data_IF_538491717340
#
_entry.id   IF_538491717340
#
_cell.length_a   1.000
_cell.length_b   1.000
_cell.length_c   1.000
_cell.angle_alpha   90.00
_cell.angle_beta   90.00
_cell.angle_gamma   90.00
#
_symmetry.space_group_name_H-M   'P 1'
#
loop_
_entity.id
_entity.type
_entity.pdbx_description
1 polymer ?
#
# COMPACT_ATOMS: atom_id res chain seq x y z
N UNK A 1 -4.57 -7.97 14.35
CA UNK A 1 -4.59 -9.35 13.15
C UNK A 1 -3.99 -8.72 11.73
N UNK A 2 -2.63 -8.50 11.47
CA UNK A 2 -2.00 -8.38 10.47
C UNK A 2 -3.07 -9.32 9.43
N UNK A 3 -3.27 -9.00 8.24
CA UNK A 3 -4.01 -9.54 7.53
C UNK A 3 -2.76 -10.56 5.95
N UNK A 4 -2.01 -11.64 7.02
CA UNK A 4 -1.34 -12.54 6.66
C UNK A 4 -1.80 -13.40 5.78
N UNK A 5 -2.27 -13.58 4.66
CA UNK A 5 -2.52 -15.15 4.22
C UNK A 5 -1.77 -15.77 3.76
N UNK A 6 -1.06 -16.74 4.83
CA UNK A 6 -0.31 -17.69 4.13
C UNK A 6 -0.49 -18.46 3.21
N UNK A 7 -0.06 -18.89 1.64
CA UNK A 7 0.29 -18.84 0.68
C UNK A 7 0.48 -20.20 0.93
N UNK A 8 -0.20 -21.33 -0.07
CA UNK A 8 0.31 -22.61 0.46
C UNK A 8 1.68 -23.08 -0.10
N UNK A 9 2.67 -22.71 -0.27
CA UNK A 9 4.17 -22.84 -0.97
C UNK A 9 4.83 -22.45 0.15
N UNK A 10 4.50 -22.04 1.49
CA UNK A 10 5.08 -20.88 2.34
C UNK A 10 5.54 -20.01 2.45
N UNK A 11 5.23 -19.00 1.02
CA UNK A 11 5.25 -17.84 0.97
C UNK A 11 4.33 -17.19 1.88
N UNK A 12 5.02 -15.75 2.44
CA UNK A 12 3.83 -14.91 3.15
C UNK A 12 3.65 -13.87 1.91
N UNK A 13 2.23 -13.14 2.20
CA UNK A 13 1.53 -12.81 1.66
C UNK A 13 0.82 -11.27 2.44
N UNK A 14 1.83 -10.30 1.65
CA UNK A 14 0.93 -8.47 2.05
C UNK A 14 -0.12 -8.04 1.40
N UNK A 15 -1.00 -7.71 2.22
CA UNK A 15 -2.03 -6.61 1.25
C UNK A 15 -2.11 -5.43 1.55
N UNK A 16 -2.53 -4.24 1.06
CA UNK A 16 -2.88 -2.97 1.69
C UNK A 16 -3.74 -3.01 2.62
N UNK A 17 -3.45 -2.21 3.47
CA UNK A 17 -4.44 -2.40 4.51
C UNK A 17 -5.66 -1.05 4.17
N UNK A 18 -7.07 -1.39 4.35
CA UNK A 18 -8.04 -0.12 4.00
C UNK A 18 -7.51 1.02 4.73
N UNK A 19 -7.09 0.65 6.41
CA UNK A 19 -6.87 1.83 6.69
C UNK A 19 -5.96 2.99 6.16
N UNK A 20 -5.30 2.29 5.65
CA UNK A 20 -4.00 3.41 5.00
C UNK A 20 -4.49 4.19 3.87
N UNK A 21 -6.12 4.19 3.59
CA UNK A 21 -6.25 4.84 2.45
C UNK A 21 -7.55 5.88 3.35
N UNK A 22 -7.33 5.98 4.22
CA UNK A 22 -8.03 6.96 5.33
C UNK A 22 -8.76 8.23 4.79
N UNK A 23 -7.36 8.81 4.49
CA UNK A 23 -7.19 10.51 3.77
C UNK A 23 -7.70 10.01 2.45
N UNK A 24 -8.05 9.51 1.68
CA UNK A 24 -8.74 9.26 0.69
C UNK A 24 -10.07 9.45 0.62
N UNK A 25 -10.88 8.24 2.32
CA UNK A 25 -11.84 8.28 2.05
C UNK A 25 -12.78 9.35 2.55
N UNK A 26 -11.71 10.73 3.59
CA UNK A 26 -12.35 11.70 4.10
C UNK A 26 -11.91 12.91 2.93
N UNK A 27 -11.40 12.51 1.90
CA UNK A 27 -11.20 13.07 0.37
C UNK A 27 -12.75 12.90 -0.33
N UNK A 28 -13.02 11.41 -0.37
CA UNK A 28 -14.20 10.90 -1.40
C UNK A 28 -15.44 11.75 -0.94
N UNK A 29 -15.63 11.67 0.72
CA UNK A 29 -16.66 12.28 1.30
C UNK A 29 -16.78 13.90 1.13
N UNK A 30 -15.69 14.31 1.10
CA UNK A 30 -15.69 16.10 0.83
C UNK A 30 -15.93 16.44 -0.64
N UNK A 31 -15.70 15.85 -1.02
CA UNK A 31 -15.95 16.31 -2.61
C UNK A 31 -17.22 15.76 -3.45
N UNK A 32 -17.77 14.45 -2.93
CA UNK A 32 -18.77 14.04 -3.08
C UNK A 32 -20.16 14.77 -2.06
N UNK A 33 -19.58 14.73 -0.79
CA UNK A 33 -21.11 15.20 -0.26
C UNK A 33 -20.90 16.97 -0.07
N UNK A 34 -19.78 17.70 -0.47
CA UNK A 34 -19.49 18.90 -0.17
C UNK A 34 -20.85 20.24 -1.18
N UNK A 35 -20.61 18.96 -2.34
CA UNK A 35 -21.33 20.58 -3.31
C UNK A 35 -22.50 19.85 -2.99
N UNK A 36 -23.34 19.29 -2.52
CA UNK A 36 -24.20 18.30 -2.37
C UNK A 36 -24.74 19.74 -1.00
N UNK A 37 -23.98 19.27 0.39
CA UNK A 37 -24.48 20.35 1.31
C UNK A 37 -24.24 22.03 1.60
N UNK A 38 -23.21 21.97 0.57
CA UNK A 38 -22.87 23.35 0.42
C UNK A 38 -22.85 23.97 -0.74
N UNK A 39 -24.08 24.81 -1.77
CA UNK A 39 -23.90 25.28 -3.12
C UNK A 39 -23.03 25.98 -3.41
N UNK A 40 -22.50 26.87 -1.85
CA UNK A 40 -21.71 28.15 -2.12
C UNK A 40 -19.98 27.52 -2.59
N UNK A 41 -19.86 26.35 -2.00
CA UNK A 41 -18.35 25.59 -2.96
C UNK A 41 -17.91 26.17 -4.57
N UNK A 42 -19.11 25.72 -5.21
CA UNK A 42 -18.56 26.28 -6.90
C UNK A 42 -18.67 25.46 -7.33
N UNK A 43 -18.38 23.65 -6.91
CA UNK A 43 -18.52 22.97 -7.62
C UNK A 43 -19.93 22.12 -8.14
N UNK A 44 -20.25 21.90 -9.60
CA UNK A 44 -21.05 21.26 -9.28
C UNK A 44 -20.92 20.01 -8.97
N UNK A 45 -22.44 19.18 -8.88
CA UNK A 45 -22.69 18.00 -8.09
C UNK A 45 -21.93 16.88 -8.60
N UNK A 46 -22.45 16.88 -10.16
CA UNK A 46 -22.43 15.99 -11.18
C UNK A 46 -20.37 16.06 -11.48
N UNK A 47 -19.84 16.92 -11.43
CA UNK A 47 -18.08 16.85 -11.27
C UNK A 47 -17.43 16.83 -9.84
N UNK A 48 -18.58 16.58 -8.86
CA UNK A 48 -18.20 16.51 -7.40
C UNK A 48 -18.32 15.11 -7.31
N UNK A 49 -19.09 14.04 -8.06
CA UNK A 49 -19.80 13.17 -8.12
C UNK A 49 -18.70 12.17 -8.83
N UNK A 50 -18.01 12.96 -10.24
CA UNK A 50 -17.60 12.34 -11.46
C UNK A 50 -15.70 12.01 -10.49
N UNK A 51 -15.57 13.69 -9.49
CA UNK A 51 -13.78 13.25 -9.16
C UNK A 51 -14.23 12.18 -7.91
N UNK A 52 -15.49 12.15 -7.20
CA UNK A 52 -15.55 11.11 -6.63
C UNK A 52 -14.94 9.66 -6.85
N UNK A 53 -15.55 9.14 -8.12
CA UNK A 53 -15.66 8.08 -8.67
C UNK A 53 -14.63 7.74 -9.37
N UNK A 54 -13.69 8.72 -9.75
CA UNK A 54 -11.91 8.77 -10.09
C UNK A 54 -10.92 8.03 -9.01
N UNK A 55 -11.50 8.84 -7.77
CA UNK A 55 -10.67 9.10 -6.20
C UNK A 55 -10.70 7.30 -5.89
N UNK A 56 -12.20 6.63 -5.79
CA UNK A 56 -12.87 5.62 -5.53
C UNK A 56 -11.95 4.75 -6.13
N UNK A 57 -12.09 4.50 -7.59
CA UNK A 57 -11.16 3.57 -8.84
C UNK A 57 -9.96 3.57 -8.42
N UNK A 58 -9.35 4.69 -8.19
CA UNK A 58 -7.94 4.63 -7.57
C UNK A 58 -7.43 4.06 -6.93
N UNK A 59 -8.52 3.99 -4.97
CA UNK A 59 -8.09 2.75 -4.36
C UNK A 59 -8.53 2.06 -4.08
N UNK A 60 -9.31 1.34 -5.11
CA UNK A 60 -9.96 -0.26 -5.27
C UNK A 60 -8.74 -0.41 -6.18
N UNK A 61 -7.69 -0.09 -6.74
CA UNK A 61 -6.96 -0.22 -7.95
C UNK A 61 -5.85 -0.71 -6.88
N UNK A 62 -5.36 0.49 -5.69
CA UNK A 62 -4.42 0.13 -5.16
C UNK A 62 -4.43 -0.45 -4.17
N UNK A 63 -5.49 -0.77 -3.57
CA UNK A 63 -5.78 -1.61 -2.60
C UNK A 63 -5.48 -2.98 -3.07
N UNK A 64 -6.29 -3.47 -3.89
CA UNK A 64 -6.78 -4.79 -4.77
C UNK A 64 -5.77 -5.43 -5.63
N UNK A 65 -5.05 -4.46 -6.36
CA UNK A 65 -4.03 -4.33 -7.58
C UNK A 65 -2.27 -4.81 -7.21
N UNK A 66 -2.37 -4.58 -5.92
CA UNK A 66 -0.99 -5.07 -5.04
C UNK A 66 -0.89 -6.10 -4.07
N UNK A 67 -0.07 -6.50 -4.62
CA UNK A 67 0.69 -7.98 -3.49
C UNK A 67 1.77 -7.76 -3.03
N UNK A 68 2.30 -7.74 -1.49
CA UNK A 68 3.51 -8.01 -1.49
C UNK A 68 3.80 -9.62 -1.02
N UNK A 69 4.96 -9.74 -1.36
CA UNK A 69 5.27 -11.52 -1.05
C UNK A 69 6.90 -11.39 -0.66
N UNK A 70 7.03 -12.22 0.50
CA UNK A 70 7.93 -12.61 1.19
C UNK A 70 8.37 -14.32 0.84
N UNK A 71 9.33 -14.57 -0.13
CA UNK A 71 9.54 -15.60 -0.72
C UNK A 71 10.71 -16.59 -0.27
N UNK A 72 10.90 -18.01 -0.14
CA UNK A 72 12.14 -18.39 0.11
C UNK A 72 13.49 -17.79 -1.18
N UNK A 73 12.92 -16.99 -2.23
CA UNK A 73 14.32 -16.67 -3.25
C UNK A 73 15.04 -14.89 -2.35
N UNK A 74 13.60 -14.19 -1.97
CA UNK A 74 13.91 -12.93 -1.33
C UNK A 74 12.29 -12.31 -1.50
N UNK A 75 12.07 -10.60 -1.74
CA UNK A 75 11.14 -10.09 -1.17
C UNK A 75 10.52 -9.67 -2.90
N UNK A 76 9.30 -9.69 -2.94
CA UNK A 76 8.52 -9.18 -4.33
C UNK A 76 7.46 -8.73 -3.92
N UNK A 77 7.10 -7.74 -4.81
CA UNK A 77 5.87 -6.60 -5.33
C UNK A 77 5.52 -7.21 -6.44
N UNK A 78 4.42 -7.44 -6.35
CA UNK A 78 3.26 -8.01 -7.53
C UNK A 78 2.28 -7.37 -7.60
N UNK A 79 2.26 -6.34 -8.88
CA UNK A 79 1.16 -5.49 -9.15
C UNK A 79 0.70 -6.06 -10.09
N UNK A 80 -0.89 -6.05 -10.14
CA UNK A 80 -1.84 -7.00 -11.13
C UNK A 80 -2.96 -6.32 -12.06
N UNK A 81 -2.61 -4.76 -11.27
CA UNK A 81 -3.66 -4.00 -12.14
C UNK A 81 -3.23 -2.26 -11.98
N UNK A 82 -3.60 -1.84 -12.85
CA UNK A 82 -3.94 -1.80 -14.33
C UNK A 82 -3.23 -2.15 -15.01
N UNK A 83 -1.45 -2.40 -14.94
CA UNK A 83 -0.70 -2.61 -15.81
C UNK A 83 -0.02 -4.10 -14.52
N UNK A 84 0.45 -5.30 -15.28
CA UNK A 84 0.96 -6.30 -14.32
C UNK A 84 2.69 -5.94 -14.56
N UNK A 85 3.08 -5.89 -13.35
CA UNK A 85 4.05 -5.48 -12.94
C UNK A 85 4.93 -6.17 -12.05
N UNK A 86 5.83 -7.69 -11.82
CA UNK A 86 6.58 -8.21 -10.86
C UNK A 86 8.21 -7.31 -10.34
N UNK A 87 8.04 -6.80 -9.48
CA UNK A 87 9.69 -6.31 -8.80
C UNK A 87 10.16 -7.35 -7.96
N UNK A 88 11.06 -7.89 -7.57
CA UNK A 88 12.09 -9.12 -6.98
C UNK A 88 12.94 -8.90 -6.73
N UNK A 89 13.33 -8.47 -5.31
CA UNK A 89 14.60 -8.25 -5.06
C UNK A 89 15.52 -9.68 -4.03
N UNK A 90 16.23 -10.59 -4.48
CA UNK A 90 16.76 -11.76 -3.79
C UNK A 90 17.40 -11.43 -2.56
N UNK A 91 17.25 -11.95 -1.66
CA UNK A 91 18.07 -12.27 -0.44
C UNK A 91 19.75 -11.29 -0.07
N UNK A 92 20.26 -12.07 -0.93
CA UNK A 92 21.79 -11.30 -1.78
C UNK A 92 22.14 -9.94 -1.59
N UNK A 93 21.12 -9.31 -2.61
CA UNK A 93 20.78 -8.23 -2.80
C UNK A 93 20.25 -7.39 -2.17
N UNK A 94 19.21 -8.01 -1.20
CA UNK A 94 18.56 -6.86 0.36
C UNK A 94 19.39 -6.10 0.88
N UNK A 95 19.50 -5.01 0.84
CA UNK A 95 19.72 -3.84 1.56
C UNK A 95 19.07 -3.64 2.90
N UNK A 96 18.94 -2.11 2.82
CA UNK A 96 18.23 -1.86 3.97
C UNK A 96 17.08 -1.51 3.86
N UNK A 97 16.10 -2.16 4.68
CA UNK A 97 14.54 -1.98 4.98
C UNK A 97 14.36 -1.12 5.97
N UNK A 98 13.69 0.07 5.07
CA UNK A 98 13.28 1.27 6.53
C UNK A 98 11.91 1.24 6.29
N UNK A 99 11.41 1.67 7.37
CA UNK A 99 10.25 1.93 7.66
C UNK A 99 9.89 3.49 7.89
N UNK A 100 8.61 3.74 6.89
CA UNK A 100 8.28 5.47 6.59
C UNK A 100 6.79 4.99 7.08
N UNK A 101 6.85 6.37 7.97
CA UNK A 101 5.77 6.56 8.86
C UNK A 101 5.45 7.69 8.35
N UNK A 102 4.19 8.74 8.42
CA UNK A 102 3.45 10.29 8.56
C UNK A 102 2.55 9.95 10.12
N UNK A 103 2.68 10.69 10.33
CA UNK A 103 1.86 11.06 12.33
C UNK A 103 0.77 10.01 11.93
N UNK A 104 -0.42 10.81 10.75
CA UNK A 104 -1.17 9.96 10.73
C UNK A 104 -1.39 8.42 10.45
N UNK A 105 -0.33 7.97 9.52
CA UNK A 105 -0.09 6.82 9.72
C UNK A 105 0.36 5.75 10.58
N UNK A 106 0.85 6.68 12.09
CA UNK A 106 1.60 6.34 13.24
C UNK A 106 0.01 5.85 14.18
N UNK A 107 -0.94 7.10 14.02
CA UNK A 107 -2.18 7.06 14.53
C UNK A 107 -2.68 5.95 14.47
N UNK A 108 -2.97 5.48 12.66
CA UNK A 108 -3.50 4.44 12.44
C UNK A 108 -2.56 2.94 12.51
N UNK A 109 -1.59 3.17 12.77
CA UNK A 109 -0.88 2.11 12.95
C UNK A 109 -0.46 1.10 11.69
N UNK A 110 -0.53 1.81 10.25
CA UNK A 110 -0.14 1.78 9.60
C UNK A 110 1.31 2.41 8.72
N UNK A 111 2.06 2.01 7.67
CA UNK A 111 3.14 2.32 7.48
C UNK A 111 3.05 1.62 5.94
N UNK A 112 4.12 2.18 5.63
CA UNK A 112 5.33 1.65 3.91
C UNK A 112 6.52 1.14 4.81
N UNK A 113 7.17 0.10 3.80
CA UNK A 113 8.46 -0.27 3.95
C UNK A 113 9.18 0.54 2.70
N UNK A 114 10.24 0.94 2.96
CA UNK A 114 11.24 0.92 1.74
C UNK A 114 12.30 -0.28 1.72
N UNK A 115 12.35 -1.18 0.48
CA UNK A 115 13.41 -2.49 0.81
C UNK A 115 14.51 -1.92 -1.04
N UNK A 116 15.83 -1.73 -0.09
CA UNK A 116 16.67 -1.03 -0.73
C UNK A 116 17.44 -2.29 -1.59
N UNK A 117 18.11 -1.95 -2.77
CA UNK A 117 18.69 -3.08 -3.25
C UNK A 117 20.51 -3.01 -3.22
N UNK A 118 21.41 -3.59 -2.74
CA UNK A 118 22.24 -3.19 -2.49
C UNK A 118 23.41 -2.79 -3.90
N UNK A 119 22.60 -3.55 -5.01
CA UNK A 119 23.16 -3.45 -6.11
C UNK A 119 23.04 -1.98 -6.91
N UNK A 120 22.26 -0.92 -6.41
CA UNK A 120 21.60 0.52 -6.76
C UNK A 120 20.68 0.04 -7.59
N UNK A 121 20.05 -1.16 -7.73
CA UNK A 121 18.83 -1.29 -8.40
C UNK A 121 17.68 -0.27 -8.03
N UNK A 122 16.69 -0.47 -8.45
CA UNK A 122 15.51 0.51 -8.05
C UNK A 122 15.21 0.21 -6.73
N UNK A 123 14.83 1.26 -5.88
CA UNK A 123 13.90 0.75 -4.40
C UNK A 123 12.69 0.24 -4.18
N UNK A 124 12.32 -0.55 -3.86
CA UNK A 124 10.79 -1.15 -3.91
C UNK A 124 10.28 -0.71 -2.70
N UNK A 125 9.11 -0.28 -3.00
CA UNK A 125 8.36 0.33 -2.09
C UNK A 125 6.91 -0.82 -1.63
N UNK A 126 6.40 -0.59 -0.46
CA UNK A 126 5.48 -1.90 -0.29
C UNK A 126 4.80 -0.55 0.59
N UNK A 127 3.33 0.22 0.01
CA UNK A 127 2.32 0.88 0.95
C UNK A 127 1.25 0.24 1.14
N UNK A 128 0.92 1.09 2.93
CA UNK A 128 -0.60 0.26 3.16
C UNK A 128 -0.05 -0.28 4.18
N UNK A 129 0.70 -0.90 4.65
CA UNK A 129 1.09 -2.06 5.24
C UNK A 129 0.31 -2.23 6.95
N UNK A 130 -0.18 -2.76 7.79
CA UNK A 130 -0.56 -2.66 8.76
C UNK A 130 1.00 -3.40 9.70
N UNK A 131 1.38 -2.60 10.30
CA UNK A 131 2.10 -2.75 11.58
C UNK A 131 3.58 -3.00 10.98
N UNK A 132 3.95 -2.17 10.19
CA UNK A 132 5.24 -2.30 9.34
C UNK A 132 6.47 -2.85 9.72
N UNK A 133 6.31 -2.34 11.14
CA UNK A 133 7.64 -2.83 12.27
C UNK A 133 7.77 -4.26 12.41
N UNK A 134 6.49 -5.16 12.23
CA UNK A 134 6.38 -6.40 12.64
C UNK A 134 6.50 -7.26 11.04
N UNK A 135 6.16 -6.41 10.11
CA UNK A 135 6.54 -7.22 9.08
C UNK A 135 8.24 -6.96 8.40
N UNK A 136 8.77 -5.76 8.88
CA UNK A 136 10.13 -5.34 8.85
C UNK A 136 10.55 -6.73 9.63
N UNK A 137 10.43 -6.81 10.69
CA UNK A 137 11.26 -7.63 11.94
C UNK A 137 10.69 -9.36 11.14
N UNK A 138 9.86 -10.07 10.60
CA UNK A 138 9.51 -10.80 10.03
C UNK A 138 10.13 -11.19 8.70
N UNK A 139 10.60 -10.49 7.86
CA UNK A 139 11.92 -10.12 6.86
C UNK A 139 12.80 -9.99 7.39
N UNK A 140 13.58 -9.81 7.97
CA UNK A 140 14.60 -9.59 8.77
C UNK A 140 15.06 -11.54 9.65
N UNK A 141 14.21 -11.75 10.18
CA UNK A 141 14.02 -13.17 10.73
C UNK A 141 14.04 -14.39 9.60
N UNK A 142 13.94 -13.51 8.32
CA UNK A 142 13.38 -15.19 7.10
C UNK A 142 14.92 -14.99 6.26
N UNK A 143 15.61 -13.45 7.06
CA UNK A 143 16.67 -13.34 5.88
C UNK A 143 18.01 -14.84 6.25
N UNK A 144 18.94 -15.21 5.41
CA UNK A 144 19.39 -16.18 5.32
C UNK A 144 20.77 -15.72 6.28
#
# INVERSE_FOLDING_TARGET
MAGNEISTSGDLVFKPCGRAFFVYYVALALVVLGPRLNPEVGLPVWLGTLLGLIVLAAVICQKYGQEYRVTSRGVAKVRRWPSPREQEIAWENLGEILVLRGLTQTVLQVGNLACRDKTGGPEMFWYGLLNPKDVKDLIDGKRP
#
